data_IF_897327513862
#
_entry.id   IF_897327513862
#
_cell.length_a   1.000
_cell.length_b   1.000
_cell.length_c   1.000
_cell.angle_alpha   90.00
_cell.angle_beta   90.00
_cell.angle_gamma   90.00
#
_symmetry.space_group_name_H-M   'P 1'
#
loop_
_entity.id
_entity.type
_entity.pdbx_description
1 polymer ?
#
# COMPACT_ATOMS: atom_id res chain seq x y z
N UNK A 1 4.19 -16.76 4.94
CA UNK A 1 4.28 -15.67 4.59
C UNK A 1 3.29 -15.32 3.37
N UNK A 2 2.44 -14.50 2.97
CA UNK A 2 2.08 -14.32 1.63
C UNK A 2 3.04 -13.02 1.11
N UNK A 3 3.48 -13.39 -0.22
CA UNK A 3 4.54 -12.70 -0.59
C UNK A 3 3.79 -11.31 -1.38
N UNK A 4 3.71 -9.77 -1.37
CA UNK A 4 3.22 -9.17 -2.20
C UNK A 4 3.80 -9.15 -3.38
N UNK A 5 3.40 -8.65 -4.37
CA UNK A 5 3.79 -8.22 -5.88
C UNK A 5 3.81 -7.03 -6.34
N UNK A 6 3.71 -6.16 -7.64
CA UNK A 6 3.49 -5.42 -8.49
C UNK A 6 2.54 -6.38 -9.30
N UNK A 7 1.26 -5.95 -9.18
CA UNK A 7 0.40 -6.60 -10.21
C UNK A 7 0.82 -5.62 -11.95
N UNK A 8 1.29 -5.99 -12.60
CA UNK A 8 1.75 -5.45 -14.33
C UNK A 8 0.30 -5.30 -14.91
N UNK A 9 -0.62 -6.48 -14.25
CA UNK A 9 -1.97 -6.32 -15.46
C UNK A 9 -2.64 -4.85 -14.95
N UNK A 10 -2.78 -4.64 -13.24
CA UNK A 10 -3.52 -3.58 -13.20
C UNK A 10 -2.67 -2.18 -13.65
N UNK A 11 -1.52 -1.65 -14.40
CA UNK A 11 -0.58 -1.04 -14.65
C UNK A 11 -1.46 -0.84 -15.74
N UNK A 12 -1.07 -2.41 -16.59
CA UNK A 12 -1.92 -2.25 -18.62
C UNK A 12 -2.77 -1.88 -18.56
N UNK A 13 -4.20 -2.17 -17.52
CA UNK A 13 -5.18 -1.81 -17.83
C UNK A 13 -5.41 -0.37 -17.29
N UNK A 14 -4.76 -0.04 -16.44
CA UNK A 14 -4.64 1.66 -15.99
C UNK A 14 -3.98 2.85 -16.94
N UNK A 15 -3.00 2.48 -17.35
CA UNK A 15 -1.63 3.14 -18.47
C UNK A 15 -1.30 2.94 -19.83
N UNK A 16 -2.15 1.49 -19.87
CA UNK A 16 -2.10 1.07 -21.51
C UNK A 16 -0.92 0.38 -21.90
N UNK A 17 -0.25 -0.51 -21.00
CA UNK A 17 0.62 -0.96 -20.63
C UNK A 17 1.83 -0.88 -21.53
N UNK A 18 1.97 0.69 -21.97
CA UNK A 18 3.15 0.72 -22.41
C UNK A 18 3.75 1.98 -21.78
N UNK A 19 3.04 2.88 -21.41
CA UNK A 19 3.18 4.27 -20.70
C UNK A 19 4.28 3.79 -19.08
N UNK A 20 5.59 3.69 -19.45
CA UNK A 20 6.22 3.42 -18.86
C UNK A 20 6.90 4.55 -17.70
N UNK A 21 6.38 6.01 -18.13
CA UNK A 21 6.66 6.58 -17.88
C UNK A 21 5.49 7.88 -16.56
N UNK A 22 4.29 6.72 -16.57
CA UNK A 22 3.08 7.64 -16.25
C UNK A 22 3.07 6.64 -15.13
N UNK A 23 3.43 5.28 -15.31
CA UNK A 23 3.71 4.24 -14.32
C UNK A 23 4.86 4.41 -13.44
N UNK A 24 6.09 5.57 -13.94
CA UNK A 24 7.12 5.83 -12.61
C UNK A 24 6.78 7.25 -11.89
N UNK A 25 5.95 7.96 -12.86
CA UNK A 25 5.81 9.25 -12.18
C UNK A 25 4.83 8.83 -10.94
N UNK A 26 3.62 7.82 -11.50
CA UNK A 26 2.92 7.76 -10.13
C UNK A 26 3.65 6.71 -9.12
N UNK A 27 4.30 5.94 -9.13
CA UNK A 27 5.38 5.35 -8.19
C UNK A 27 6.23 6.25 -7.81
N UNK A 28 6.82 7.35 -8.34
CA UNK A 28 7.27 8.33 -7.64
C UNK A 28 6.81 9.07 -6.88
N UNK A 29 5.71 9.55 -7.13
CA UNK A 29 4.30 10.34 -6.40
C UNK A 29 4.66 9.10 -4.84
N UNK A 30 4.23 8.27 -4.89
CA UNK A 30 3.89 7.02 -4.05
C UNK A 30 5.22 7.12 -2.69
N UNK A 31 6.39 7.30 -3.56
CA UNK A 31 7.75 7.15 -2.68
C UNK A 31 7.56 8.80 -1.86
N UNK A 32 7.57 9.56 -2.49
CA UNK A 32 7.49 10.85 -2.13
C UNK A 32 6.91 11.64 -1.36
N UNK A 33 5.07 11.15 -1.22
CA UNK A 33 4.44 11.58 -0.65
C UNK A 33 3.28 10.41 0.41
N UNK A 34 3.27 9.70 -0.12
CA UNK A 34 2.54 8.31 0.59
C UNK A 34 3.22 7.88 1.80
N UNK A 35 4.27 7.17 1.22
CA UNK A 35 5.07 6.59 2.56
C UNK A 35 5.49 6.89 3.64
N UNK A 36 6.12 8.58 3.00
CA UNK A 36 6.50 9.33 3.94
C UNK A 36 5.46 9.87 5.20
N UNK A 37 4.44 9.73 4.63
CA UNK A 37 2.58 9.96 5.59
C UNK A 37 2.67 8.66 6.48
N UNK A 38 2.74 8.03 5.91
CA UNK A 38 2.41 6.45 6.56
C UNK A 38 3.69 6.05 7.69
N UNK A 39 5.00 6.34 6.99
CA UNK A 39 6.26 6.18 8.13
C UNK A 39 6.03 6.98 9.05
N UNK A 40 5.39 8.56 8.87
CA UNK A 40 5.61 9.33 9.93
C UNK A 40 4.50 9.32 11.18
N UNK A 41 3.23 8.56 10.61
CA UNK A 41 2.33 8.17 11.19
C UNK A 41 2.76 7.14 12.59
N UNK A 42 3.10 6.18 11.73
CA UNK A 42 3.46 4.97 12.16
C UNK A 42 4.63 5.26 13.26
N UNK A 43 5.65 6.24 13.30
CA UNK A 43 6.65 6.53 14.10
C UNK A 43 6.35 7.92 14.81
N UNK A 44 5.33 8.25 14.73
CA UNK A 44 4.53 9.47 15.86
C UNK A 44 4.71 9.67 17.20
N UNK A 45 4.50 7.85 17.68
CA UNK A 45 4.89 7.52 19.28
C UNK A 45 3.60 7.94 19.86
N UNK A 46 2.34 7.98 18.90
CA UNK A 46 0.90 8.50 19.33
C UNK A 46 0.48 7.26 19.64
N UNK A 47 -0.03 7.45 20.63
CA UNK A 47 -1.13 5.72 20.48
C UNK A 47 -2.38 6.34 20.09
N UNK A 48 -2.93 5.48 18.81
CA UNK A 48 -4.02 5.59 18.00
C UNK A 48 -4.85 4.64 18.41
N UNK A 49 -6.02 4.61 18.31
CA UNK A 49 -7.46 3.83 18.64
C UNK A 49 -7.16 3.20 16.74
N UNK A 50 -7.47 1.76 17.20
CA UNK A 50 -7.48 1.08 15.85
C UNK A 50 -8.30 1.94 15.20
N UNK A 51 -9.45 2.42 15.47
CA UNK A 51 -10.42 2.63 14.20
C UNK A 51 -9.72 3.75 13.78
N UNK A 52 -8.52 4.86 14.36
CA UNK A 52 -8.31 5.71 13.62
C UNK A 52 -6.99 5.19 12.94
N UNK A 53 -6.48 3.94 12.92
CA UNK A 53 -5.22 3.36 12.25
C UNK A 53 -5.91 2.69 10.93
N UNK A 54 -7.00 2.41 10.91
CA UNK A 54 -7.64 2.03 9.96
C UNK A 54 -8.48 3.16 9.07
N UNK A 55 -8.83 3.91 9.65
CA UNK A 55 -9.48 5.40 8.91
C UNK A 55 -8.05 5.80 7.98
N UNK A 56 -6.93 6.12 8.71
CA UNK A 56 -5.65 6.45 8.31
C UNK A 56 -5.25 6.00 6.94
N UNK A 57 -5.32 4.75 7.24
CA UNK A 57 -5.05 3.36 6.09
C UNK A 57 -5.27 3.49 4.62
N UNK A 58 -6.81 4.07 4.95
CA UNK A 58 -8.14 3.80 4.00
C UNK A 58 -7.93 5.23 3.10
N UNK A 59 -7.53 6.18 3.08
CA UNK A 59 -7.89 7.37 2.42
C UNK A 59 -6.42 6.84 1.68
N UNK A 60 -5.78 6.04 1.74
CA UNK A 60 -4.49 5.61 0.67
C UNK A 60 -4.99 4.08 -0.18
N UNK A 61 -6.04 3.57 -0.07
CA UNK A 61 -6.47 2.44 -0.90
C UNK A 61 -6.34 2.81 -2.54
N UNK A 62 -6.82 3.87 -2.89
CA UNK A 62 -6.81 4.38 -4.45
C UNK A 62 -5.05 4.81 -4.34
N UNK A 63 -4.86 5.00 -3.84
CA UNK A 63 -3.24 5.09 -4.15
C UNK A 63 -2.09 4.43 -4.39
N UNK A 64 -2.56 2.81 -3.56
CA UNK A 64 -2.13 1.51 -3.77
C UNK A 64 -2.45 0.67 -4.79
N UNK A 65 -3.31 1.04 -5.65
CA UNK A 65 -4.42 0.07 -6.91
C UNK A 65 -3.84 1.22 -7.77
N UNK A 66 -3.57 2.50 -8.17
CA UNK A 66 -2.62 2.70 -8.99
C UNK A 66 -1.75 2.38 -9.08
N UNK A 67 -0.90 1.87 -8.16
CA UNK A 67 0.49 1.56 -8.68
C UNK A 67 0.74 -0.39 -8.91
N UNK A 68 -0.55 -0.72 -8.81
CA UNK A 68 -0.25 -1.83 -9.01
C UNK A 68 -0.18 -2.96 -7.70
N UNK A 69 -0.36 -2.06 -6.49
CA UNK A 69 -0.71 -3.08 -5.00
C UNK A 69 -1.72 -3.10 -4.65
N UNK A 70 -2.70 -3.75 -5.47
CA UNK A 70 -4.39 -4.10 -5.03
C UNK A 70 -4.24 -4.85 -3.86
N UNK A 71 -3.60 -6.22 -3.37
CA UNK A 71 -3.33 -6.40 -2.46
C UNK A 71 -3.18 -6.19 -1.44
N UNK A 72 -2.44 -4.57 -0.90
CA UNK A 72 -2.31 -3.75 -0.08
C UNK A 72 -3.80 -3.26 0.09
N UNK A 73 -4.12 -2.69 -0.90
CA UNK A 73 -6.12 -2.32 -0.90
C UNK A 73 -6.93 -3.17 -0.19
N UNK A 74 -6.79 -4.17 -0.79
CA UNK A 74 -7.92 -5.62 -0.47
C UNK A 74 -7.57 -5.97 1.34
N UNK A 75 -6.42 -5.72 1.56
CA UNK A 75 -5.68 -5.69 3.09
C UNK A 75 -5.79 -4.59 4.07
N UNK A 76 -6.33 -3.26 3.61
CA UNK A 76 -6.67 -2.30 4.04
C UNK A 76 -8.51 -2.50 4.32
N UNK A 77 -9.09 -2.89 3.28
CA UNK A 77 -10.50 -2.95 3.27
C UNK A 77 -10.88 -4.47 4.35
N UNK A 78 -10.25 -5.50 4.42
CA UNK A 78 -10.31 -6.75 5.20
C UNK A 78 -10.36 -6.09 6.55
N UNK A 79 -9.61 -5.25 6.82
CA UNK A 79 -9.09 -4.85 8.17
C UNK A 79 -10.26 -4.16 8.94
N UNK A 80 -11.02 -3.17 7.66
CA UNK A 80 -11.84 -2.25 7.88
C UNK A 80 -13.52 -2.95 8.32
N UNK A 81 -13.74 -4.06 7.10
CA UNK A 81 -14.53 -4.88 7.54
C UNK A 81 -14.30 -5.91 9.25
N UNK A 82 -13.57 -6.40 9.44
CA UNK A 82 -13.21 -6.74 10.90
C UNK A 82 -13.15 -6.28 12.24
N UNK A 83 -13.48 -5.00 11.96
CA UNK A 83 -13.39 -3.58 13.00
C UNK A 83 -15.00 -3.29 12.50
N UNK A 84 -15.53 -2.87 11.83
CA UNK A 84 -17.44 -3.02 11.71
C UNK A 84 -18.24 -4.44 11.93
N UNK A 85 -17.53 -5.48 12.16
CA UNK A 85 -18.16 -6.67 12.27
C UNK A 85 -17.63 -6.97 14.23
N UNK A 86 -16.87 -6.22 14.52
CA UNK A 86 -16.66 -6.79 15.70
C UNK A 86 -15.50 -7.80 16.18
N UNK A 87 -14.73 -8.09 15.75
CA UNK A 87 -13.51 -9.07 15.46
C UNK A 87 -12.88 -9.18 16.95
N UNK A 88 -12.25 -9.84 17.03
CA UNK A 88 -11.44 -9.97 18.00
C UNK A 88 -10.93 -8.70 17.66
N UNK A 89 -10.38 -8.49 19.01
CA UNK A 89 -9.03 -7.21 18.79
C UNK A 89 -7.60 -6.98 18.80
N UNK A 90 -7.53 -9.09 19.39
CA UNK A 90 -5.92 -9.58 19.01
C UNK A 90 -5.92 -9.52 17.52
N UNK A 91 -7.22 -10.45 16.52
CA UNK A 91 -6.70 -10.45 15.35
C UNK A 91 -6.75 -9.07 14.48
N UNK A 92 -7.58 -8.12 15.37
CA UNK A 92 -7.53 -6.98 13.80
C UNK A 92 -6.06 -6.41 14.27
N UNK A 93 -5.17 -6.11 15.28
CA UNK A 93 -3.93 -5.72 15.86
C UNK A 93 -2.86 -6.66 14.77
N UNK A 94 -2.82 -8.13 14.69
CA UNK A 94 -2.51 -8.62 14.49
C UNK A 94 -2.52 -8.56 12.69
N UNK A 95 -4.10 -8.74 11.99
CA UNK A 95 -4.12 -8.48 10.67
C UNK A 95 -3.18 -6.68 10.15
N UNK A 96 -3.12 -5.19 11.23
CA UNK A 96 -3.02 -4.37 11.33
C UNK A 96 -1.63 -4.37 10.95
N UNK A 97 -0.52 -5.19 12.46
CA UNK A 97 0.70 -5.54 11.76
C UNK A 97 1.09 -6.35 10.42
N UNK A 98 0.45 -6.73 10.11
CA UNK A 98 0.70 -8.09 8.45
C UNK A 98 0.63 -6.82 7.36
N UNK A 99 -0.49 -5.54 7.88
CA UNK A 99 -0.26 -4.47 6.91
C UNK A 99 0.97 -3.60 6.61
N UNK A 100 1.12 -3.34 7.95
CA UNK A 100 2.18 -2.27 7.87
C UNK A 100 3.52 -2.89 7.28
N UNK A 101 4.07 -4.19 7.68
CA UNK A 101 5.07 -5.09 7.16
C UNK A 101 4.99 -4.84 5.76
N UNK A 102 3.49 -5.60 5.07
CA UNK A 102 3.44 -5.54 3.74
C UNK A 102 3.40 -4.05 3.05
N UNK A 103 3.04 -3.11 3.82
CA UNK A 103 3.35 -1.50 3.22
C UNK A 103 4.93 -1.54 3.28
N UNK A 104 5.50 -1.90 3.93
CA UNK A 104 6.99 -1.63 4.11
C UNK A 104 7.68 -2.44 3.37
N UNK A 105 7.37 -3.59 2.82
CA UNK A 105 7.84 -4.85 1.41
C UNK A 105 7.67 -3.92 0.15
N UNK A 106 6.14 -3.26 0.32
CA UNK A 106 6.15 -2.45 -0.93
C UNK A 106 6.80 -1.27 -1.42
N UNK A 107 7.31 -0.56 -0.13
CA UNK A 107 8.16 0.44 -0.93
C UNK A 107 9.26 0.15 -1.56
N UNK A 108 9.80 -1.04 -1.50
CA UNK A 108 11.15 -1.92 -1.53
C UNK A 108 10.84 -2.28 -2.99
N UNK A 109 9.98 -2.36 -3.18
CA UNK A 109 9.15 -3.50 -4.88
C UNK A 109 9.06 -2.10 -5.79
N UNK A 110 8.41 -1.11 -5.09
CA UNK A 110 7.98 0.06 -6.30
C UNK A 110 9.68 0.47 -6.51
N UNK A 111 10.78 1.18 -5.58
CA UNK A 111 11.89 0.91 -5.96
C UNK A 111 12.29 0.20 -7.23
N UNK A 112 12.85 -0.95 -6.53
CA UNK A 112 12.71 -1.49 -7.87
C UNK A 112 12.41 -2.11 -8.93
N UNK A 113 10.80 -1.81 -8.94
CA UNK A 113 10.37 -1.62 -10.26
C UNK A 113 10.87 -0.77 -11.13
N UNK A 114 10.82 0.58 -10.39
CA UNK A 114 10.95 1.61 -10.93
C UNK A 114 12.60 1.56 -11.37
N UNK A 115 13.31 0.66 -10.90
CA UNK A 115 14.64 0.88 -11.41
C UNK A 115 14.86 -0.26 -12.71
N UNK A 116 13.99 -0.99 -12.79
CA UNK A 116 14.08 -1.88 -14.01
C UNK A 116 13.15 -1.14 -15.33
N UNK A 117 12.02 -0.41 -14.89
CA UNK A 117 11.47 0.83 -16.27
C UNK A 117 12.77 1.46 -16.71
N UNK A 118 13.76 2.01 -15.77
CA UNK A 118 14.94 2.88 -16.30
C UNK A 118 15.84 2.07 -17.64
N UNK A 119 16.28 1.00 -16.92
CA UNK A 119 16.97 0.65 -17.23
C UNK A 119 16.61 -0.17 -19.05
N UNK A 120 15.19 -0.56 -19.26
CA UNK A 120 14.41 -0.26 -19.93
C UNK A 120 14.58 0.26 -21.61
N UNK A 121 14.59 2.09 -20.68
CA UNK A 121 14.59 2.63 -21.99
C UNK A 121 16.22 2.55 -22.20
#
# INVERSE_FOLDING_TARGET
>A
MEYISINEKDLIELYGGSDNEMVDKMMSLMLEQTFPKITSFLSSGKEESIASKVDFFSNFISSFSMVGLSAISAKIELIDEKVKNNTDYLLINEAILNLEESISQSEILIKEYRENIKKTK
#
